data_IF_866558668019
#
_entry.id   IF_866558668019
#
_cell.length_a   1.000
_cell.length_b   1.000
_cell.length_c   1.000
_cell.angle_alpha   90.00
_cell.angle_beta   90.00
_cell.angle_gamma   90.00
#
_symmetry.space_group_name_H-M   'P 1'
#
loop_
_entity.id
_entity.type
_entity.pdbx_description
1 polymer ?
#
# COMPACT_ATOMS: atom_id res chain seq x y z
N UNK A 1 -31.79 25.42 5.96
CA UNK A 1 -30.38 25.17 6.56
C UNK A 1 -30.14 25.32 7.86
N UNK A 2 -30.32 24.84 9.09
CA UNK A 2 -30.12 25.35 10.45
C UNK A 2 -28.51 24.19 10.53
N UNK A 3 -27.73 25.34 10.43
CA UNK A 3 -26.38 25.17 11.08
C UNK A 3 -26.00 24.99 12.80
N UNK A 4 -26.35 23.66 13.07
CA UNK A 4 -26.03 23.71 14.67
C UNK A 4 -25.01 24.28 15.39
N UNK A 5 -24.70 25.45 15.96
CA UNK A 5 -23.51 25.43 16.26
C UNK A 5 -23.11 24.51 17.40
N UNK A 6 -21.83 23.82 16.28
CA UNK A 6 -20.98 22.89 17.98
C UNK A 6 -19.92 23.40 18.69
N UNK A 7 -21.08 23.89 19.90
CA UNK A 7 -20.44 24.05 21.08
C UNK A 7 -19.19 23.14 20.93
N UNK A 8 -18.22 23.04 20.85
CA UNK A 8 -16.93 22.54 21.78
C UNK A 8 -16.91 23.11 22.81
N UNK A 9 -17.81 22.50 24.13
CA UNK A 9 -18.08 22.07 25.43
C UNK A 9 -16.45 22.05 25.94
N UNK A 10 -15.78 22.68 26.18
CA UNK A 10 -14.10 22.61 26.93
C UNK A 10 -14.40 22.07 28.72
N UNK A 11 -14.53 20.85 28.82
CA UNK A 11 -14.72 20.36 30.15
C UNK A 11 -14.06 20.86 30.93
N UNK A 12 -14.18 21.86 31.62
CA UNK A 12 -13.37 22.83 32.88
C UNK A 12 -12.81 21.95 33.88
N UNK A 13 -12.00 21.72 33.59
CA UNK A 13 -10.98 20.90 34.62
C UNK A 13 -10.52 21.86 35.46
N UNK A 14 -10.35 22.52 36.38
CA UNK A 14 -9.88 23.30 37.30
C UNK A 14 -8.32 23.04 37.31
N UNK A 15 -7.51 23.20 36.52
CA UNK A 15 -6.21 23.54 36.23
C UNK A 15 -5.23 24.35 35.68
N UNK A 16 -5.06 25.70 35.97
CA UNK A 16 -4.55 26.79 35.39
C UNK A 16 -3.42 26.06 34.58
N UNK A 17 -2.63 27.07 33.55
CA UNK A 17 -2.14 26.97 32.42
C UNK A 17 -1.95 25.63 31.83
N UNK A 18 -1.14 24.71 32.89
CA UNK A 18 -0.64 23.73 32.26
C UNK A 18 -2.27 22.48 32.39
N UNK A 19 -2.73 23.12 32.93
CA UNK A 19 -4.49 22.31 33.44
C UNK A 19 -5.38 22.27 31.46
N UNK A 20 -4.64 23.46 30.87
CA UNK A 20 -5.46 24.12 29.69
C UNK A 20 -4.83 23.16 28.04
N UNK A 21 -3.51 23.14 28.35
CA UNK A 21 -2.86 22.14 27.75
C UNK A 21 -3.12 20.61 27.87
N UNK A 22 -3.40 20.01 28.46
CA UNK A 22 -4.09 18.54 28.49
C UNK A 22 -4.89 18.33 27.81
N UNK A 23 -5.71 18.60 26.97
CA UNK A 23 -6.87 18.81 26.24
C UNK A 23 -6.20 18.96 24.86
N UNK A 24 -5.54 19.82 24.69
CA UNK A 24 -4.82 19.66 23.16
C UNK A 24 -3.93 18.57 23.20
N UNK A 25 -2.74 18.22 23.94
CA UNK A 25 -2.05 17.41 24.14
C UNK A 25 -2.61 16.13 23.87
N UNK A 26 -4.03 15.52 24.29
CA UNK A 26 -4.56 14.41 24.57
C UNK A 26 -5.03 14.33 22.60
N UNK A 27 -5.94 15.65 22.30
CA UNK A 27 -6.15 15.42 21.07
C UNK A 27 -4.85 15.06 20.25
N UNK A 28 -4.24 15.72 19.89
CA UNK A 28 -2.68 15.78 19.40
C UNK A 28 -2.57 14.40 19.51
N UNK A 29 -2.15 13.76 20.62
CA UNK A 29 -1.79 12.42 20.96
C UNK A 29 -2.72 11.51 19.84
N UNK A 30 -3.94 11.65 20.51
CA UNK A 30 -5.12 10.49 19.65
C UNK A 30 -5.09 10.57 18.02
N UNK A 31 -4.45 12.31 17.46
CA UNK A 31 -4.54 12.39 16.04
C UNK A 31 -3.26 11.27 15.74
N UNK A 32 -2.43 11.72 16.11
CA UNK A 32 -1.05 11.16 15.80
C UNK A 32 -0.87 9.24 15.73
N UNK A 33 -1.72 9.01 16.72
CA UNK A 33 -1.72 7.84 17.03
C UNK A 33 -2.66 6.87 15.76
N UNK A 34 -3.49 7.49 15.66
CA UNK A 34 -4.75 7.21 14.63
C UNK A 34 -4.31 7.36 13.50
N UNK A 35 -3.40 8.27 13.17
CA UNK A 35 -3.43 8.62 11.39
C UNK A 35 -1.76 8.44 11.18
N UNK A 36 -1.02 9.02 12.24
CA UNK A 36 0.46 8.07 11.13
C UNK A 36 0.61 6.69 11.51
N UNK A 37 0.36 5.95 12.85
CA UNK A 37 0.52 4.52 12.84
C UNK A 37 0.40 4.11 11.51
N UNK A 38 -1.36 3.74 10.94
CA UNK A 38 -1.82 3.03 9.54
C UNK A 38 -1.39 3.66 8.39
N UNK A 39 -0.71 4.93 8.67
CA UNK A 39 -0.27 5.59 7.11
C UNK A 39 1.09 4.98 7.02
N UNK A 40 1.53 4.70 8.00
CA UNK A 40 3.13 4.12 7.64
C UNK A 40 3.11 2.86 7.48
N UNK A 41 2.05 1.96 8.24
CA UNK A 41 1.64 0.39 7.20
C UNK A 41 1.02 0.21 6.24
N UNK A 42 0.51 1.50 5.53
CA UNK A 42 -0.24 1.24 4.02
C UNK A 42 0.92 1.80 3.26
N UNK A 43 2.39 2.49 3.45
CA UNK A 43 3.63 3.14 2.80
C UNK A 43 4.26 1.62 2.67
N UNK A 44 4.61 1.07 4.11
CA UNK A 44 5.42 -0.24 4.11
C UNK A 44 4.51 -1.38 3.29
N UNK A 45 3.20 -1.48 3.12
CA UNK A 45 2.69 -2.19 2.11
C UNK A 45 2.98 -2.25 0.95
N UNK A 46 2.61 -0.98 0.35
CA UNK A 46 3.12 -0.78 -0.89
C UNK A 46 4.71 -1.25 -1.53
N UNK A 47 5.40 -0.55 -0.71
CA UNK A 47 6.76 -0.56 -0.60
C UNK A 47 7.30 -2.22 -1.03
N UNK A 48 6.36 -2.90 -0.08
CA UNK A 48 7.32 -4.91 0.19
C UNK A 48 6.27 -5.38 -1.37
N UNK A 49 5.46 -4.77 -1.74
CA UNK A 49 4.79 -5.46 -3.20
C UNK A 49 5.14 -4.66 -4.16
N UNK A 50 5.92 -3.82 -4.36
CA UNK A 50 6.61 -3.35 -5.51
C UNK A 50 7.95 -4.26 -5.55
N UNK A 51 8.80 -4.34 -4.08
CA UNK A 51 10.25 -5.17 -4.20
C UNK A 51 9.44 -6.43 -4.23
N UNK A 52 7.84 -7.21 -3.94
CA UNK A 52 8.25 -8.06 -4.66
C UNK A 52 7.62 -8.75 -5.75
N UNK A 53 7.67 -8.06 -6.62
CA UNK A 53 7.39 -7.93 -8.21
C UNK A 53 8.53 -9.14 -8.69
N UNK A 54 8.13 -9.63 -9.77
CA UNK A 54 8.95 -10.71 -10.42
C UNK A 54 8.61 -10.83 -12.01
N UNK A 55 9.66 -11.21 -12.30
CA UNK A 55 9.14 -11.10 -14.02
C UNK A 55 8.13 -12.40 -14.45
N UNK A 56 7.01 -12.02 -14.81
CA UNK A 56 5.80 -13.09 -15.07
C UNK A 56 4.95 -12.80 -14.57
N UNK A 57 5.09 -11.64 -13.91
CA UNK A 57 3.49 -11.41 -12.56
C UNK A 57 3.06 -10.42 -13.51
N UNK A 58 1.72 -10.37 -13.70
CA UNK A 58 0.39 -9.89 -13.89
C UNK A 58 0.43 -8.53 -13.40
N UNK A 59 0.86 -7.32 -13.61
CA UNK A 59 0.12 -6.09 -12.88
C UNK A 59 -0.97 -5.27 -13.49
N UNK A 60 -1.25 -4.47 -12.80
CA UNK A 60 -1.54 -2.59 -13.12
C UNK A 60 -1.29 -1.75 -12.74
N UNK A 61 -1.12 -1.09 -13.39
CA UNK A 61 -0.46 0.55 -13.16
C UNK A 61 -1.57 1.57 -13.37
N UNK A 62 -1.07 2.22 -12.13
CA UNK A 62 -2.43 3.57 -12.18
C UNK A 62 -3.18 3.92 -13.20
N UNK A 63 -2.56 3.81 -14.72
CA UNK A 63 -3.14 4.63 -15.43
C UNK A 63 -4.29 3.16 -15.83
N UNK A 64 -4.46 2.08 -15.06
CA UNK A 64 -5.27 1.10 -15.77
C UNK A 64 -4.95 0.05 -16.62
N UNK A 65 -4.12 0.40 -16.80
CA UNK A 65 -3.19 -0.96 -17.96
C UNK A 65 -2.81 -1.98 -17.27
N UNK A 66 -2.89 -3.07 -17.99
CA UNK A 66 -2.60 -4.42 -17.88
C UNK A 66 -1.99 -5.12 -18.60
N UNK A 67 -0.66 -5.31 -17.60
CA UNK A 67 0.26 -6.05 -18.80
C UNK A 67 1.47 -7.30 -17.89
N UNK A 68 2.06 -8.11 -18.47
CA UNK A 68 3.34 -8.82 -18.08
C UNK A 68 4.33 -8.10 -17.90
N UNK A 69 5.13 -8.70 -16.62
CA UNK A 69 6.47 -8.03 -16.27
C UNK A 69 7.53 -9.09 -17.02
N UNK A 70 7.90 -8.18 -17.68
CA UNK A 70 9.27 -9.04 -18.65
C UNK A 70 10.91 -9.06 -18.07
N UNK A 71 10.92 -7.42 -17.35
CA UNK A 71 12.15 -7.77 -16.84
C UNK A 71 12.14 -6.57 -15.32
N UNK A 72 12.61 -6.82 -14.30
CA UNK A 72 12.88 -5.85 -13.47
C UNK A 72 14.05 -5.17 -13.65
N UNK A 73 14.27 -4.21 -13.92
CA UNK A 73 15.29 -3.19 -14.33
C UNK A 73 15.91 -2.83 -12.99
N UNK A 74 17.03 -2.13 -12.73
CA UNK A 74 18.04 -1.57 -11.95
C UNK A 74 17.31 -0.35 -11.98
N UNK A 75 17.07 0.65 -10.76
CA UNK A 75 16.53 1.70 -10.28
C UNK A 75 14.93 1.91 -10.27
N UNK A 76 14.10 1.42 -10.10
CA UNK A 76 13.12 1.49 -9.90
C UNK A 76 11.99 1.17 -11.01
N UNK A 77 12.20 0.75 -11.71
CA UNK A 77 12.08 0.68 -13.34
C UNK A 77 11.79 -0.49 -13.27
N UNK A 78 10.25 -1.15 -14.46
CA UNK A 78 10.54 -2.19 -14.81
C UNK A 78 9.68 -2.49 -16.03
N UNK A 79 10.12 -3.10 -16.90
CA UNK A 79 9.84 -3.47 -18.56
C UNK A 79 8.59 -3.92 -19.01
N UNK A 80 7.51 -3.88 -19.11
CA UNK A 80 6.15 -4.60 -18.83
C UNK A 80 5.87 -4.03 -20.45
N UNK A 81 5.46 -6.00 -20.60
CA UNK A 81 4.43 -6.79 -22.06
C UNK A 81 2.63 -6.26 -21.93
N UNK A 82 2.44 -4.88 -22.63
CA UNK A 82 1.04 -5.09 -22.48
C UNK A 82 0.43 -5.35 -23.91
N UNK A 83 1.33 -5.91 -24.86
CA UNK A 83 0.23 -6.64 -25.92
C UNK A 83 1.92 -7.04 -26.74
N UNK A 84 1.01 -7.84 -27.71
CA UNK A 84 2.64 -9.00 -28.14
C UNK A 84 3.60 -7.83 -28.74
N UNK A 85 4.31 -8.17 -28.51
CA UNK A 85 5.77 -7.29 -29.21
C UNK A 85 6.13 -5.76 -28.61
N UNK A 86 4.71 -5.49 -27.56
CA UNK A 86 4.90 -3.86 -27.42
C UNK A 86 5.66 -4.08 -25.88
N UNK A 87 6.76 -3.71 -25.84
CA UNK A 87 7.63 -3.31 -24.61
C UNK A 87 7.29 -1.79 -23.91
N UNK A 88 6.90 -1.41 -23.14
CA UNK A 88 7.07 -0.35 -22.08
C UNK A 88 7.61 -0.25 -20.66
N UNK A 89 8.46 0.85 -20.63
CA UNK A 89 9.25 1.11 -19.11
C UNK A 89 8.34 2.03 -18.41
N UNK A 90 8.03 1.31 -17.00
CA UNK A 90 7.00 2.24 -16.37
C UNK A 90 7.64 1.99 -15.11
N UNK A 91 7.26 2.94 -14.38
CA UNK A 91 8.17 3.05 -12.93
C UNK A 91 7.75 2.22 -11.91
N UNK A 92 8.51 1.70 -11.16
CA UNK A 92 7.73 0.47 -10.69
C UNK A 92 6.69 0.74 -9.34
N UNK A 93 7.25 2.25 -8.60
CA UNK A 93 5.63 2.63 -7.83
C UNK A 93 4.57 3.26 -8.53
N UNK A 94 4.59 2.82 -9.49
CA UNK A 94 2.98 3.43 -10.31
C UNK A 94 2.16 1.90 -10.86
N UNK A 95 2.77 0.65 -10.21
CA UNK A 95 1.99 -0.38 -9.87
C UNK A 95 0.95 -0.60 -8.71
N UNK A 96 -0.60 -0.47 -8.66
CA UNK A 96 -1.48 -0.72 -7.94
C UNK A 96 -1.35 -2.10 -7.62
N UNK A 97 -1.50 -3.01 -8.63
CA UNK A 97 -2.31 -4.23 -8.20
C UNK A 97 -1.54 -5.36 -8.51
N UNK A 98 -0.92 -6.31 -8.08
CA UNK A 98 -0.13 -7.69 -8.64
C UNK A 98 -1.17 -8.63 -8.85
N UNK A 99 -1.99 -9.13 -9.88
CA UNK A 99 -2.91 -9.77 -10.39
C UNK A 99 -3.06 -11.35 -10.22
N UNK A 100 -1.86 -11.57 -10.47
CA UNK A 100 -0.96 -13.18 -10.47
C UNK A 100 0.51 -12.59 -10.12
N UNK A 101 0.25 -13.29 -8.72
CA UNK A 101 2.12 -13.52 -8.36
C UNK A 101 2.61 -14.60 -8.91
N UNK A 102 3.54 -15.10 -9.72
CA UNK A 102 3.74 -16.10 -10.06
C UNK A 102 4.51 -17.13 -8.47
N UNK A 103 3.23 -17.97 -8.27
CA UNK A 103 4.14 -19.08 -7.11
C UNK A 103 5.44 -19.39 -8.01
N UNK A 104 6.40 -19.24 -7.12
CA UNK A 104 7.97 -19.94 -7.20
C UNK A 104 7.29 -21.48 -7.67
N UNK A 105 7.87 -22.26 -9.09
CA UNK A 105 7.33 -23.22 -9.88
C UNK A 105 8.51 -24.08 -8.95
N UNK A 106 7.84 -24.95 -7.32
CA UNK A 106 8.25 -26.12 -6.55
C UNK A 106 7.44 -27.03 -6.51
N UNK A 107 6.09 -26.62 -6.48
CA UNK A 107 5.30 -27.85 -6.02
C UNK A 107 4.48 -28.67 -7.24
N UNK A 108 5.19 -29.16 -8.46
CA UNK A 108 4.46 -29.37 -9.57
C UNK A 108 4.90 -30.96 -10.00
N UNK A 109 5.96 -31.46 -8.61
CA UNK A 109 6.37 -32.42 -8.60
C UNK A 109 6.22 -34.18 -8.13
N UNK A 110 5.38 -33.70 -6.99
CA UNK A 110 4.68 -34.58 -5.75
C UNK A 110 4.00 -35.72 -6.41
N UNK A 111 2.87 -35.52 -7.09
CA UNK A 111 1.64 -36.10 -7.41
C UNK A 111 1.49 -37.10 -8.49
N UNK A 112 2.78 -37.64 -8.89
CA UNK A 112 2.68 -38.78 -9.96
C UNK A 112 3.23 -40.52 -9.63
N UNK A 113 3.76 -40.53 -8.54
CA UNK A 113 4.07 -41.38 -8.13
C UNK A 113 3.48 -42.59 -6.99
N UNK A 114 2.20 -42.34 -6.37
CA UNK A 114 1.51 -43.43 -5.95
C UNK A 114 0.29 -43.15 -5.73
N UNK A 115 -0.21 -44.18 -6.98
CA UNK A 115 -1.20 -45.39 -7.41
C UNK A 115 -1.23 -46.30 -8.58
N UNK A 116 -0.13 -46.89 -9.05
CA UNK A 116 -0.71 -48.14 -10.13
C UNK A 116 -0.88 -49.29 -9.06
#
# INVERSE_FOLDING_TARGET
>A
MFVSPAYAQAAGAPGGALGSFIPLILIFAIMYFLMIRPQQQKIKQHRAMVDALRKGDQIVTSGGIIGKVTKVGSDNEIEVEIATGVKVRVVQHTVQTVLNKTEPAKSAKTEKTVKK
#
